data_IF_976131336041
#
_entry.id   IF_976131336041
#
_cell.length_a   1.000
_cell.length_b   1.000
_cell.length_c   1.000
_cell.angle_alpha   90.00
_cell.angle_beta   90.00
_cell.angle_gamma   90.00
#
_symmetry.space_group_name_H-M   'P 1'
#
loop_
_entity.id
_entity.type
_entity.pdbx_description
1 polymer ?
#
# COMPACT_ATOMS: atom_id res chain seq x y z
N UNK A 1 6.76 11.34 0.33
CA UNK A 1 4.98 11.23 0.32
C UNK A 1 4.58 10.34 1.44
N UNK A 2 3.11 10.82 1.69
CA UNK A 2 2.36 9.99 2.52
C UNK A 2 0.98 10.06 1.43
N UNK A 3 -0.08 8.85 1.77
CA UNK A 3 -1.19 8.83 1.32
C UNK A 3 -2.22 7.78 2.73
N UNK A 4 -3.65 7.95 3.06
CA UNK A 4 -4.07 7.02 3.28
C UNK A 4 -5.16 7.06 3.45
N UNK A 5 -5.74 5.69 3.69
CA UNK A 5 -7.59 5.30 3.63
C UNK A 5 -8.04 5.51 5.09
N UNK A 6 -8.72 6.80 5.34
CA UNK A 6 -9.27 6.60 6.88
C UNK A 6 -10.83 6.58 6.68
N UNK A 7 -11.77 7.05 5.14
CA UNK A 7 -12.59 6.26 5.21
C UNK A 7 -13.59 5.20 5.20
N UNK A 8 -12.59 4.00 4.81
CA UNK A 8 -13.12 2.92 5.67
C UNK A 8 -13.54 2.12 4.04
N UNK A 9 -12.91 1.88 3.11
CA UNK A 9 -12.95 1.40 1.73
C UNK A 9 -13.11 -0.01 2.04
N UNK A 10 -14.02 -0.36 0.91
CA UNK A 10 -13.74 -1.71 0.56
C UNK A 10 -13.08 -2.31 -0.53
N UNK A 11 -12.75 -3.39 -0.34
CA UNK A 11 -11.54 -4.10 -1.67
C UNK A 11 -11.55 -5.46 -1.69
N UNK A 12 -12.29 -5.53 -3.07
CA UNK A 12 -12.50 -6.25 -3.60
C UNK A 12 -10.80 -7.58 -4.02
N UNK A 13 -11.25 -8.01 -3.04
CA UNK A 13 -9.46 -8.70 -3.65
C UNK A 13 -9.49 -9.74 -4.22
N UNK A 14 -8.94 -10.14 -5.42
CA UNK A 14 -8.55 -11.29 -6.40
C UNK A 14 -7.55 -12.19 -6.03
N UNK A 15 -6.97 -13.33 -6.22
CA UNK A 15 -6.05 -13.89 -5.94
C UNK A 15 -4.62 -13.44 -6.09
N UNK A 16 -4.60 -12.81 -7.41
CA UNK A 16 -3.42 -11.97 -7.76
C UNK A 16 -3.31 -10.76 -6.99
N UNK A 17 -4.14 -10.24 -6.32
CA UNK A 17 -4.39 -9.25 -5.54
C UNK A 17 -4.67 -7.58 -6.48
N UNK A 18 -5.32 -6.75 -5.20
CA UNK A 18 -6.09 -5.79 -5.61
C UNK A 18 -5.72 -4.27 -4.88
N UNK A 19 -5.30 -3.43 -5.80
CA UNK A 19 -4.45 -2.32 -5.39
C UNK A 19 -5.57 -1.50 -4.15
N UNK A 20 -4.67 -1.27 -3.41
CA UNK A 20 -5.68 -0.22 -2.15
C UNK A 20 -5.75 1.45 -2.39
N UNK A 21 -6.80 1.53 -2.51
CA UNK A 21 -7.42 3.36 -2.60
C UNK A 21 -6.93 4.13 -1.44
N UNK A 22 -5.89 4.96 -1.64
CA UNK A 22 -5.35 5.69 -0.74
C UNK A 22 -5.83 7.16 -0.91
N UNK A 23 -6.91 7.46 -0.72
CA UNK A 23 -7.59 9.20 -1.29
C UNK A 23 -7.26 9.90 0.01
N UNK A 24 -7.11 9.99 1.09
CA UNK A 24 -6.97 10.76 2.11
C UNK A 24 -5.80 10.67 2.51
N UNK A 25 -5.52 12.75 3.00
CA UNK A 25 -4.14 13.18 3.65
C UNK A 25 -3.40 13.16 2.69
N UNK A 26 -3.41 13.38 1.39
CA UNK A 26 -2.14 13.08 0.60
C UNK A 26 -1.33 14.06 0.69
N UNK A 27 0.09 14.05 0.86
CA UNK A 27 1.01 14.42 0.79
C UNK A 27 2.06 14.33 0.18
N UNK A 28 2.39 14.28 -1.24
CA UNK A 28 2.72 14.03 -2.35
C UNK A 28 4.48 14.33 -2.38
N UNK A 29 4.75 15.65 -2.13
CA UNK A 29 6.15 15.87 -2.39
C UNK A 29 6.86 15.48 -3.59
N UNK A 30 6.01 15.84 -4.70
CA UNK A 30 6.12 16.02 -6.01
C UNK A 30 5.76 14.38 -6.61
N UNK A 31 5.68 13.58 -5.78
CA UNK A 31 4.84 12.14 -6.84
C UNK A 31 3.86 12.73 -7.41
N UNK A 32 3.31 12.03 -7.82
CA UNK A 32 2.07 12.15 -9.21
C UNK A 32 0.89 10.77 -8.54
N UNK A 33 0.02 11.10 -8.43
CA UNK A 33 -1.09 9.72 -8.28
C UNK A 33 -1.84 10.14 -9.25
N UNK A 34 -2.46 8.37 -9.64
CA UNK A 34 -3.33 8.02 -10.17
C UNK A 34 -4.68 9.09 -10.21
N UNK A 35 -5.88 8.95 -10.80
CA UNK A 35 -7.04 9.38 -10.56
C UNK A 35 -8.11 8.84 -9.82
N UNK A 36 -7.46 6.86 -9.61
CA UNK A 36 -8.18 5.96 -8.45
C UNK A 36 -7.65 6.02 -7.09
N UNK A 37 -6.45 6.86 -6.95
CA UNK A 37 -5.72 7.27 -5.58
C UNK A 37 -4.55 5.39 -5.39
N UNK A 38 -4.66 4.54 -6.45
CA UNK A 38 -3.60 3.81 -6.05
C UNK A 38 -2.48 3.81 -6.57
N UNK A 39 -2.01 4.30 -7.76
CA UNK A 39 -0.44 4.10 -7.93
C UNK A 39 0.00 5.72 -7.80
N UNK A 40 1.40 5.78 -7.62
CA UNK A 40 2.10 6.81 -7.58
C UNK A 40 3.40 6.73 -7.86
N UNK A 41 3.33 7.63 -9.24
CA UNK A 41 4.51 7.44 -9.84
C UNK A 41 6.41 8.62 -8.81
N UNK A 42 6.98 7.86 -8.72
CA UNK A 42 8.26 8.70 -8.32
C UNK A 42 9.05 9.55 -9.07
N UNK A 43 9.16 10.08 -8.29
CA UNK A 43 9.40 11.81 -9.49
C UNK A 43 11.19 11.67 -9.85
N UNK A 44 11.46 10.93 -8.79
CA UNK A 44 13.31 11.25 -9.23
C UNK A 44 13.94 9.76 -8.86
N UNK A 45 14.73 9.48 -9.50
CA UNK A 45 15.57 7.96 -9.06
C UNK A 45 16.28 8.40 -7.81
N UNK A 46 16.77 7.24 -6.94
CA UNK A 46 17.17 7.42 -5.69
C UNK A 46 16.84 5.83 -4.82
N UNK A 47 17.67 6.35 -3.00
CA UNK A 47 17.06 5.20 -2.62
C UNK A 47 15.96 5.75 -1.75
N UNK A 48 15.30 5.03 -1.38
CA UNK A 48 13.66 5.14 -0.72
C UNK A 48 13.39 4.21 0.25
N UNK A 49 13.04 4.65 1.93
CA UNK A 49 12.35 4.18 2.58
C UNK A 49 10.87 4.39 2.40
N UNK A 50 10.69 3.37 2.82
CA UNK A 50 9.22 2.63 2.50
C UNK A 50 8.45 2.03 3.06
N UNK A 51 7.43 2.12 3.93
CA UNK A 51 6.49 2.00 4.91
C UNK A 51 4.91 1.73 4.39
N UNK A 52 4.12 0.98 4.85
CA UNK A 52 3.16 0.91 4.82
C UNK A 52 2.27 0.36 6.29
N UNK A 53 1.29 0.45 5.93
CA UNK A 53 0.26 -0.42 7.07
C UNK A 53 -1.28 -0.58 6.08
N UNK A 54 -1.55 -1.71 6.79
CA UNK A 54 -3.19 -2.00 6.32
C UNK A 54 -3.83 -2.45 7.66
N UNK A 55 -4.93 -1.78 8.03
CA UNK A 55 -5.73 -2.20 9.21
C UNK A 55 -7.27 -2.55 8.71
N UNK A 56 -7.67 -3.96 8.73
CA UNK A 56 -9.10 -4.32 8.37
C UNK A 56 -9.93 -4.87 9.88
N UNK A 57 -11.17 -4.92 9.14
CA UNK A 57 -12.34 -4.75 10.03
C UNK A 57 -12.26 -6.24 10.44
N UNK A 58 -11.83 -7.07 10.08
CA UNK A 58 -12.09 -8.62 10.60
C UNK A 58 -10.34 -9.27 10.45
N UNK A 59 -9.96 -10.54 10.98
CA UNK A 59 -8.87 -10.74 10.80
C UNK A 59 -8.72 -11.86 9.58
N UNK A 60 -7.93 -11.63 8.73
CA UNK A 60 -7.43 -12.58 7.06
C UNK A 60 -6.60 -13.26 7.15
N UNK A 61 -6.39 -13.93 6.37
CA UNK A 61 -5.44 -14.97 6.05
C UNK A 61 -4.89 -14.04 4.33
N UNK A 62 -4.90 -12.94 4.44
CA UNK A 62 -4.65 -12.24 3.26
C UNK A 62 -3.22 -11.44 3.38
N UNK A 63 -2.65 -11.70 2.29
CA UNK A 63 -0.95 -11.22 1.82
C UNK A 63 -1.21 -9.85 2.05
N UNK A 64 0.11 -8.69 2.17
CA UNK A 64 -0.30 -7.36 1.99
C UNK A 64 1.31 -7.32 1.21
N UNK A 65 1.47 -6.43 0.39
CA UNK A 65 3.02 -6.17 0.04
C UNK A 65 3.21 -4.53 -1.30
N UNK A 66 3.89 -3.98 -1.53
CA UNK A 66 4.62 -2.77 -2.24
C UNK A 66 4.77 -3.62 -3.34
N UNK A 67 4.00 -3.15 -4.47
CA UNK A 67 4.09 -3.33 -6.05
C UNK A 67 4.84 -1.88 -6.68
N UNK A 68 6.12 -2.11 -7.57
CA UNK A 68 6.51 -1.30 -8.52
C UNK A 68 6.77 -2.04 -10.15
N UNK A 69 5.58 -1.49 -10.80
CA UNK A 69 5.28 -1.44 -12.01
C UNK A 69 4.67 -2.92 -12.35
N UNK A 70 4.35 -3.81 -11.21
CA UNK A 70 3.76 -4.76 -11.55
C UNK A 70 4.10 -5.67 -10.83
N UNK A 71 5.48 -5.64 -10.65
CA UNK A 71 6.28 -6.71 -9.59
C UNK A 71 6.31 -6.03 -8.11
N UNK A 72 6.31 -7.51 -7.47
CA UNK A 72 6.63 -7.21 -5.76
C UNK A 72 7.63 -6.57 -5.44
N UNK A 73 7.92 -5.78 -4.60
CA UNK A 73 9.14 -5.50 -4.06
C UNK A 73 9.81 -6.27 -2.86
N UNK A 74 10.68 -7.10 -3.35
CA UNK A 74 11.20 -7.94 -2.39
C UNK A 74 11.13 -7.54 -0.87
N UNK A 75 11.28 -8.19 0.69
CA UNK A 75 10.61 -7.36 1.51
C UNK A 75 9.68 -6.71 1.61
N UNK A 76 9.00 -6.15 0.94
CA UNK A 76 7.60 -5.48 1.73
C UNK A 76 6.14 -6.62 1.75
N UNK A 77 6.69 -7.88 0.89
CA UNK A 77 5.32 -8.24 1.33
C UNK A 77 5.58 -9.57 2.79
N UNK A 78 4.47 -9.15 3.45
CA UNK A 78 3.90 -9.98 4.39
C UNK A 78 2.97 -10.93 4.06
N UNK A 79 2.71 -12.15 4.11
CA UNK A 79 1.83 -12.76 4.37
C UNK A 79 1.79 -13.67 5.38
N UNK A 80 1.09 -13.39 6.48
CA UNK A 80 0.47 -14.02 7.93
C UNK A 80 0.38 -15.28 8.20
N UNK A 81 0.78 -16.10 8.89
CA UNK A 81 0.69 -17.75 9.32
C UNK A 81 -0.92 -17.85 9.88
N UNK A 82 -0.89 -16.98 10.68
CA UNK A 82 -2.57 -16.70 11.05
C UNK A 82 -3.19 -15.85 10.99
N UNK A 83 -4.59 -15.46 11.31
CA UNK A 83 -5.72 -14.30 10.60
C UNK A 83 -5.07 -13.66 11.07
N UNK A 84 -5.06 -12.46 11.08
CA UNK A 84 -4.37 -11.06 11.20
C UNK A 84 -5.52 -9.67 10.36
N UNK A 85 -5.50 -8.77 11.12
CA UNK A 85 -6.79 -7.35 11.15
C UNK A 85 -5.49 -6.66 10.68
N UNK A 86 -4.24 -6.51 11.12
CA UNK A 86 -3.25 -5.37 11.33
C UNK A 86 -2.07 -5.99 10.22
N UNK A 87 -1.42 -5.22 9.14
CA UNK A 87 -0.28 -5.29 8.78
C UNK A 87 1.01 -3.81 8.55
N UNK A 88 1.77 -4.20 8.63
CA UNK A 88 2.90 -3.08 9.25
C UNK A 88 4.14 -4.11 8.55
N UNK A 89 4.83 -3.39 7.24
CA UNK A 89 6.49 -3.36 6.86
C UNK A 89 6.57 -2.10 6.38
N UNK A 90 8.16 -2.55 7.19
CA UNK A 90 9.28 -1.35 6.50
C UNK A 90 10.25 -1.97 5.89
N UNK A 91 10.60 -0.86 4.49
CA UNK A 91 11.88 -1.45 3.95
C UNK A 91 12.85 -0.47 3.42
N UNK A 92 13.79 -0.74 2.89
CA UNK A 92 14.56 0.49 2.25
C UNK A 92 14.52 -0.72 0.64
N UNK A 93 14.77 0.22 -0.78
CA UNK A 93 14.92 0.21 -1.55
C UNK A 93 15.12 1.28 -2.59
N UNK A 94 15.64 0.74 -3.80
CA UNK A 94 16.30 2.03 -4.55
C UNK A 94 15.05 1.79 -5.73
N UNK A 95 14.41 3.01 -6.02
CA UNK A 95 13.38 3.56 -7.60
C UNK A 95 14.20 4.05 -8.35
N UNK A 96 13.64 4.40 -9.73
CA UNK A 96 13.59 4.64 -10.52
C UNK A 96 12.69 6.29 -10.81
N UNK A 97 13.15 7.23 -11.43
CA UNK A 97 12.06 7.99 -11.60
C UNK A 97 10.90 7.44 -12.71
N UNK A 98 9.57 7.60 -12.25
CA UNK A 98 8.90 6.90 -13.72
C UNK A 98 8.18 5.63 -13.14
N UNK A 99 8.68 4.83 -12.05
CA UNK A 99 8.34 4.08 -11.20
C UNK A 99 7.15 3.91 -10.43
N UNK A 100 6.25 3.64 -10.82
CA UNK A 100 4.96 3.15 -10.30
C UNK A 100 4.74 2.03 -9.79
N UNK A 101 4.14 3.02 -8.37
CA UNK A 101 4.61 2.44 -6.81
C UNK A 101 2.44 2.24 -6.39
N UNK A 102 2.26 1.11 -5.67
CA UNK A 102 0.62 1.07 -5.42
C UNK A 102 0.95 -0.65 -4.21
N UNK A 103 0.15 0.27 -3.17
CA UNK A 103 -0.14 -1.02 -1.95
C UNK A 103 -1.33 -2.14 -2.61
N UNK A 104 -1.19 -3.34 -2.15
CA UNK A 104 -1.67 -4.01 -2.89
C UNK A 104 -1.86 -5.28 -1.66
N UNK A 105 -3.40 -5.87 -0.86
CA UNK A 105 -3.54 -6.91 -0.43
C UNK A 105 -3.84 -8.32 -1.57
N UNK A 106 -3.45 -9.40 -1.29
CA UNK A 106 -3.71 -10.81 -2.44
C UNK A 106 -3.45 -11.76 -1.73
N UNK A 107 -3.55 -12.94 -2.66
CA UNK A 107 -3.45 -14.23 -1.43
C UNK A 107 -4.68 -14.58 -1.23
N UNK A 108 -6.00 -14.18 -1.57
CA UNK A 108 -7.14 -14.54 -1.13
C UNK A 108 -8.15 -13.97 -1.92
N UNK A 109 -9.10 -14.37 -1.65
CA UNK A 109 -10.78 -13.83 -3.02
C UNK A 109 -11.46 -13.34 -1.95
N UNK A 110 -11.75 -11.95 -1.75
CA UNK A 110 -12.55 -12.14 -0.61
C UNK A 110 -13.26 -10.29 -0.90
N UNK A 111 -13.96 -10.10 0.13
CA UNK A 111 -14.40 -8.76 -0.21
C UNK A 111 -13.44 -8.10 1.22
N UNK A 112 -12.28 -7.14 1.55
CA UNK A 112 -11.83 -7.03 2.27
C UNK A 112 -12.15 -5.34 2.90
N UNK A 113 -13.31 -5.41 3.72
CA UNK A 113 -12.96 -3.87 4.40
C UNK A 113 -11.95 -3.37 5.32
N UNK A 114 -11.74 -2.28 5.04
CA UNK A 114 -10.67 -1.30 5.99
C UNK A 114 -11.34 -0.47 6.92
N UNK A 115 -10.65 -0.65 8.26
CA UNK A 115 -10.94 0.24 9.41
C UNK A 115 -11.07 1.88 8.67
N UNK A 116 -12.13 2.36 9.06
CA UNK A 116 -12.58 3.57 8.58
C UNK A 116 -13.00 4.66 9.72
N UNK A 117 -14.04 5.62 9.49
CA UNK A 117 -14.47 6.56 10.49
C UNK A 117 -13.62 7.60 11.53
N UNK A 118 -12.39 8.09 11.12
CA UNK A 118 -11.15 8.91 11.34
C UNK A 118 -10.42 7.68 11.85
N UNK A 119 -10.12 6.69 12.14
CA UNK A 119 -9.29 5.81 11.83
C UNK A 119 -8.37 5.57 10.83
N UNK A 120 -6.75 4.94 10.51
CA UNK A 120 -6.22 4.68 9.62
C UNK A 120 -6.29 3.07 8.92
N UNK A 121 -7.49 2.81 8.06
CA UNK A 121 -7.73 1.71 7.46
C UNK A 121 -6.20 1.19 6.46
N UNK A 122 -5.66 2.06 6.02
CA UNK A 122 -4.35 1.65 5.21
C UNK A 122 -3.73 2.97 5.13
N UNK A 123 -2.26 3.28 5.01
CA UNK A 123 -1.51 4.15 4.45
C UNK A 123 0.00 3.76 3.72
N UNK A 124 0.18 4.53 3.01
CA UNK A 124 1.91 4.29 2.62
C UNK A 124 2.48 5.66 2.67
N UNK A 125 3.77 5.45 2.94
CA UNK A 125 4.56 6.87 3.47
C UNK A 125 5.90 5.90 2.15
N UNK A 126 6.62 6.93 1.60
CA UNK A 126 7.83 7.05 0.49
C UNK A 126 8.84 7.85 0.38
N UNK A 127 9.75 7.55 1.29
CA UNK A 127 10.79 9.21 1.57
C UNK A 127 11.75 8.76 0.96
N UNK A 128 12.66 9.52 0.26
CA UNK A 128 13.41 9.58 -0.55
C UNK A 128 15.11 9.76 0.52
N UNK A 129 15.51 9.36 0.65
CA UNK A 129 17.19 9.26 1.06
C UNK A 129 18.58 9.46 0.84
N UNK A 130 18.44 9.61 -0.48
CA UNK A 130 19.13 10.16 -1.55
C UNK A 130 18.95 10.34 -2.70
#
# INVERSE_FOLDING_TARGET
MYASNTSGSTVLVVLGGTAVTLPNNQSLDGFTVSGGNTVFTVPVSGRYFITYQVNTSAALLAGTRVINNGTPIAGSILTPALSTSTYNVSLITTLAAGNQISLQIFGLVATVVLLGGGSVGAALTIIRLE
#
